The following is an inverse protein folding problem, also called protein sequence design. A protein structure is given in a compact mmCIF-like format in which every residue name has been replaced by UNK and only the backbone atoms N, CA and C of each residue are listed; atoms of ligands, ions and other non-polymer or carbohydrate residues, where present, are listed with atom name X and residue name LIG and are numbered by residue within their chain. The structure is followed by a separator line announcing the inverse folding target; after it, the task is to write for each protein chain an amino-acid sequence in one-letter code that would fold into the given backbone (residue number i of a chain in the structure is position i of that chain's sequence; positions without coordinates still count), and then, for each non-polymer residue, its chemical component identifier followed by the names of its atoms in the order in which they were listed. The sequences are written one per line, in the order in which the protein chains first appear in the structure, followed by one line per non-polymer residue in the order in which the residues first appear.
data_IF_796772789987
#
_entry.id   IF_796772789987
#
_cell.length_a   1.000
_cell.length_b   1.000
_cell.length_c   1.000
_cell.angle_alpha   90.00
_cell.angle_beta   90.00
_cell.angle_gamma   90.00
#
_symmetry.space_group_name_H-M   'P 1'
#
loop_
_entity.id
_entity.type
_entity.pdbx_description
1 polymer ?
#
# COMPACT_ATOMS: atom_id res chain seq x y z
N UNK A 1 24.33 0.77 8.24
CA UNK A 1 24.62 0.43 9.39
C UNK A 1 25.26 1.13 10.67
N UNK A 2 26.28 1.27 9.10
CA UNK A 2 27.54 1.87 10.39
C UNK A 2 27.15 3.66 10.45
N UNK A 3 26.40 4.26 9.78
CA UNK A 3 26.07 5.60 10.25
C UNK A 3 24.85 5.92 11.26
N UNK A 4 23.97 5.09 11.08
CA UNK A 4 22.88 5.02 12.28
C UNK A 4 23.71 4.76 13.50
N UNK A 5 24.34 3.82 13.61
CA UNK A 5 25.20 3.65 15.19
C UNK A 5 26.50 4.37 15.61
N UNK A 6 26.73 5.28 14.37
CA UNK A 6 27.36 6.34 14.90
C UNK A 6 26.77 7.81 15.48
N UNK A 7 25.77 7.60 14.47
CA UNK A 7 24.48 8.62 15.25
C UNK A 7 24.34 8.94 16.67
N UNK A 8 23.49 7.90 17.02
CA UNK A 8 23.21 7.52 18.33
C UNK A 8 24.42 7.56 19.44
N UNK A 9 25.17 7.05 18.84
CA UNK A 9 26.76 7.02 19.91
C UNK A 9 26.88 8.54 19.85
N UNK A 10 27.20 9.41 18.76
CA UNK A 10 27.16 10.96 19.26
C UNK A 10 26.10 11.69 19.96
N UNK A 11 24.81 10.73 19.86
CA UNK A 11 23.88 11.86 20.95
C UNK A 11 23.77 11.74 22.48
N UNK A 12 24.27 10.28 22.25
CA UNK A 12 24.61 9.54 24.11
C UNK A 12 26.24 10.88 24.93
N UNK A 13 26.66 10.55 23.86
CA UNK A 13 27.91 11.23 24.61
C UNK A 13 27.62 13.28 24.98
N UNK A 14 26.78 13.89 23.80
CA UNK A 14 25.85 14.77 23.90
C UNK A 14 25.39 14.92 25.17
N UNK A 15 24.04 14.32 25.74
CA UNK A 15 23.64 14.47 26.76
C UNK A 15 24.77 13.76 28.20
N UNK A 16 25.47 13.07 28.01
CA UNK A 16 26.10 12.64 29.18
C UNK A 16 27.07 14.09 29.29
N UNK A 17 27.73 14.57 28.50
CA UNK A 17 28.70 16.08 28.32
C UNK A 17 27.53 16.95 29.02
N UNK A 18 26.66 16.88 28.56
CA UNK A 18 25.35 18.20 29.11
C UNK A 18 25.35 18.21 31.11
N UNK A 19 24.63 16.07 31.21
CA UNK A 19 24.10 16.52 32.25
C UNK A 19 25.85 16.32 33.31
N UNK A 20 26.76 15.57 32.61
CA UNK A 20 28.42 15.87 34.14
C UNK A 20 28.76 17.57 34.20
N UNK A 21 28.20 18.18 33.06
CA UNK A 21 28.31 19.30 33.13
C UNK A 21 27.42 20.05 34.05
N UNK A 22 26.57 19.98 34.30
CA UNK A 22 25.03 20.23 35.10
C UNK A 22 25.61 20.08 36.62
N UNK A 23 25.90 18.73 36.51
CA UNK A 23 26.38 18.18 37.85
C UNK A 23 28.03 18.79 38.65
N UNK A 24 28.34 18.67 38.04
CA UNK A 24 29.49 19.85 38.57
C UNK A 24 29.51 21.16 38.78
N UNK A 25 28.19 21.98 38.31
CA UNK A 25 28.29 22.73 38.38
C UNK A 25 27.18 23.13 39.49
N UNK A 26 25.76 22.20 39.91
CA UNK A 26 25.55 21.82 41.23
C UNK A 26 26.10 21.84 41.96
N UNK A 27 27.22 20.86 41.99
CA UNK A 27 28.39 20.61 43.14
C UNK A 27 29.19 21.92 43.86
N UNK A 28 29.18 22.96 42.82
CA UNK A 28 30.05 24.46 42.74
C UNK A 28 28.97 25.20 43.86
N UNK A 29 27.96 25.23 42.91
CA UNK A 29 26.98 26.24 44.13
C UNK A 29 26.52 25.57 45.23
N UNK A 30 26.99 24.03 45.70
CA UNK A 30 26.43 23.56 46.72
C UNK A 30 28.01 23.99 47.94
N UNK A 31 28.87 24.00 47.10
CA UNK A 31 30.11 24.35 48.31
C UNK A 31 30.01 25.81 48.35
N UNK A 32 29.21 26.52 47.62
CA UNK A 32 29.53 27.99 48.58
C UNK A 32 28.41 27.77 49.80
N UNK A 33 27.46 27.21 49.99
CA UNK A 33 25.98 27.21 50.93
C UNK A 33 27.41 26.17 51.90
N UNK A 34 28.08 25.24 51.25
CA UNK A 34 28.59 24.13 52.37
C UNK A 34 30.06 23.76 52.89
N UNK A 35 31.19 25.13 52.61
CA UNK A 35 32.51 25.63 52.48
C UNK A 35 33.28 24.06 52.95
N UNK A 36 32.68 23.31 53.82
CA UNK A 36 33.34 21.93 54.28
C UNK A 36 33.40 20.89 53.29
N UNK A 37 32.80 20.83 52.33
CA UNK A 37 32.38 19.94 51.37
C UNK A 37 33.35 19.96 49.93
N UNK A 38 34.18 21.39 49.71
CA UNK A 38 34.66 22.31 49.04
C UNK A 38 35.80 21.25 48.56
N UNK A 39 36.18 20.48 49.06
CA UNK A 39 37.37 19.34 48.40
C UNK A 39 36.80 18.41 47.99
N UNK A 40 35.84 17.81 48.26
CA UNK A 40 34.74 16.50 47.63
C UNK A 40 34.23 17.56 46.48
N UNK A 41 34.18 18.38 45.98
CA UNK A 41 32.93 18.82 44.77
C UNK A 41 33.54 19.61 44.54
N UNK A 42 34.67 20.05 44.89
CA UNK A 42 35.20 21.54 44.04
C UNK A 42 36.51 21.80 43.82
N UNK A 43 37.35 21.93 42.74
CA UNK A 43 38.74 22.35 42.44
C UNK A 43 39.46 21.50 41.71
N UNK A 44 40.40 21.60 41.77
CA UNK A 44 41.42 21.07 41.02
C UNK A 44 42.07 19.61 41.94
N UNK A 45 41.37 19.61 42.98
CA UNK A 45 41.72 18.22 44.03
C UNK A 45 40.60 17.68 44.48
N UNK A 46 39.40 17.55 43.45
CA UNK A 46 38.38 16.71 43.82
C UNK A 46 38.35 15.28 43.96
N UNK A 47 37.74 14.40 44.64
CA UNK A 47 38.33 13.83 45.32
C UNK A 47 37.87 12.57 44.33
N UNK A 48 38.86 11.80 43.74
CA UNK A 48 38.48 11.50 42.29
C UNK A 48 37.52 10.01 42.63
N UNK A 49 36.99 9.04 43.45
CA UNK A 49 36.21 8.38 43.87
C UNK A 49 34.34 9.19 43.30
N UNK A 50 34.29 10.44 44.07
CA UNK A 50 33.07 11.29 43.74
C UNK A 50 33.00 11.97 42.86
N UNK A 51 34.34 11.91 41.48
CA UNK A 51 34.32 11.96 40.16
C UNK A 51 33.70 10.94 39.93
N UNK A 52 33.81 9.81 40.05
CA UNK A 52 33.54 8.69 39.08
C UNK A 52 31.73 8.18 39.35
N UNK A 53 31.86 8.42 40.59
CA UNK A 53 30.06 8.60 41.26
C UNK A 53 29.24 9.30 40.32
N UNK A 54 29.79 10.43 40.06
CA UNK A 54 28.90 11.20 39.38
C UNK A 54 29.29 11.29 37.91
N UNK A 55 30.37 10.81 37.41
CA UNK A 55 30.54 10.29 35.86
C UNK A 55 28.99 9.11 35.47
N UNK A 56 28.96 8.38 36.76
CA UNK A 56 28.19 7.00 36.95
C UNK A 56 26.37 7.35 36.54
N UNK A 57 26.58 8.49 37.53
CA UNK A 57 25.26 9.15 37.73
C UNK A 57 25.24 9.80 36.60
N UNK A 58 25.72 10.75 35.88
CA UNK A 58 25.59 11.73 34.52
C UNK A 58 25.33 10.50 33.04
N UNK A 59 26.24 9.31 33.49
CA UNK A 59 25.48 8.36 32.20
C UNK A 59 24.28 8.01 32.64
N UNK A 60 23.81 6.98 33.72
CA UNK A 60 22.64 6.77 33.84
C UNK A 60 21.60 7.89 33.70
N UNK A 61 21.50 9.61 33.87
CA UNK A 61 20.53 9.88 33.62
C UNK A 61 20.75 10.60 31.96
N UNK A 62 21.74 10.76 31.55
CA UNK A 62 21.43 10.65 30.01
C UNK A 62 20.73 9.55 29.13
N UNK A 63 20.96 8.82 29.83
CA UNK A 63 20.32 7.47 29.03
C UNK A 63 18.56 7.70 30.03
N UNK A 64 18.27 7.92 30.74
CA UNK A 64 16.65 8.60 31.01
C UNK A 64 16.35 9.78 29.75
N UNK A 65 17.33 10.56 29.79
CA UNK A 65 16.79 11.88 29.06
C UNK A 65 16.85 11.58 27.51
N UNK A 66 17.97 10.87 27.25
CA UNK A 66 17.91 10.35 25.69
C UNK A 66 16.46 9.57 25.52
N UNK A 67 15.97 9.34 26.41
CA UNK A 67 14.27 8.69 26.96
C UNK A 67 12.90 9.19 26.40
N UNK A 68 13.48 10.24 27.50
CA UNK A 68 12.42 11.14 27.25
C UNK A 68 12.35 12.38 26.77
N UNK A 69 13.47 12.71 25.69
CA UNK A 69 13.48 13.53 24.72
C UNK A 69 13.36 13.34 23.25
N UNK A 70 13.28 11.84 23.29
CA UNK A 70 12.99 10.72 21.98
C UNK A 70 11.31 10.75 21.71
N UNK A 71 10.76 11.64 22.05
CA UNK A 71 9.21 12.47 22.17
C UNK A 71 8.60 11.43 21.82
N UNK A 72 8.25 10.20 22.54
CA UNK A 72 7.47 9.13 22.46
C UNK A 72 6.88 9.04 21.47
N UNK A 73 7.76 8.40 20.61
CA UNK A 73 7.43 7.84 19.22
C UNK A 73 6.56 6.66 18.93
N UNK A 74 6.08 5.94 19.98
CA UNK A 74 4.85 5.16 20.25
C UNK A 74 3.89 5.52 19.94
N UNK A 75 3.69 6.86 20.86
CA UNK A 75 2.62 7.71 20.97
C UNK A 75 2.41 8.53 19.42
N UNK A 76 3.42 8.88 18.52
CA UNK A 76 3.08 10.06 17.59
C UNK A 76 2.88 8.79 16.49
N UNK A 77 3.27 7.67 16.41
CA UNK A 77 2.62 6.66 15.40
C UNK A 77 1.35 5.74 15.63
N UNK A 78 1.41 5.63 16.67
CA UNK A 78 0.03 5.47 17.05
C UNK A 78 -1.48 6.01 16.76
N UNK A 79 -0.76 7.64 16.87
CA UNK A 79 -1.99 8.78 16.20
C UNK A 79 -1.77 8.54 14.78
N UNK A 80 -0.55 8.34 14.25
CA UNK A 80 -0.59 8.74 13.00
C UNK A 80 -1.04 7.53 12.23
N UNK A 81 -1.24 5.98 12.52
CA UNK A 81 -1.74 4.94 12.43
C UNK A 81 -3.43 5.05 12.14
N UNK A 82 -3.68 5.83 13.62
CA UNK A 82 -5.05 5.46 13.65
C UNK A 82 -5.89 6.72 12.65
N UNK A 83 -5.16 7.70 12.46
CA UNK A 83 -5.65 8.90 10.94
C UNK A 83 -5.07 8.40 9.75
N UNK A 84 -4.34 8.06 9.47
CA UNK A 84 -3.73 7.78 8.40
C UNK A 84 -2.73 6.35 8.25
N UNK A 85 -3.51 5.08 8.68
CA UNK A 85 -2.74 3.38 8.55
C UNK A 85 -1.61 3.69 7.66
N UNK A 86 -1.65 3.56 6.43
CA UNK A 86 -0.86 3.30 6.07
C UNK A 86 0.55 4.46 5.72
N UNK A 87 0.46 5.57 6.16
CA UNK A 87 1.94 6.33 6.06
C UNK A 87 2.84 5.91 6.48
N UNK A 88 2.97 5.20 7.24
CA UNK A 88 4.31 5.03 7.97
C UNK A 88 4.62 3.47 7.61
N UNK A 89 4.15 2.83 6.47
CA UNK A 89 4.31 1.58 5.69
C UNK A 89 4.86 1.56 4.53
N UNK A 90 5.94 0.79 4.39
CA UNK A 90 6.52 1.13 2.92
C UNK A 90 5.26 0.87 2.07
N UNK A 91 5.39 1.68 0.60
CA UNK A 91 4.85 1.71 -0.63
C UNK A 91 4.89 0.20 -1.38
N UNK A 92 4.31 -0.97 -1.28
CA UNK A 92 4.45 -1.92 -2.63
C UNK A 92 4.77 -1.52 -3.62
N UNK A 93 5.42 -2.16 -4.46
CA UNK A 93 5.34 -2.28 -6.12
C UNK A 93 4.30 -2.46 -6.72
N UNK A 94 3.90 -1.55 -7.83
CA UNK A 94 2.48 -1.48 -8.48
C UNK A 94 3.12 -1.86 -9.61
N UNK A 95 1.90 -2.20 -10.67
CA UNK A 95 1.56 -2.15 -11.98
C UNK A 95 0.71 -2.32 -12.72
N UNK A 96 0.52 -2.16 -13.62
CA UNK A 96 -0.42 -2.81 -14.51
C UNK A 96 -0.67 -3.88 -14.92
N UNK A 97 -1.51 -5.44 -15.36
CA UNK A 97 -1.75 -6.35 -15.32
C UNK A 97 -2.72 -6.33 -16.72
N UNK A 98 -2.02 -6.91 -17.93
CA UNK A 98 -3.06 -6.87 -18.59
C UNK A 98 -3.64 -8.38 -19.21
N UNK A 99 -4.25 -8.86 -18.98
CA UNK A 99 -4.95 -10.32 -19.05
C UNK A 99 -5.53 -10.93 -20.74
N UNK A 100 -4.75 -11.41 -21.31
CA UNK A 100 -5.45 -11.67 -22.61
C UNK A 100 -6.20 -13.08 -22.98
N UNK A 101 -7.56 -13.26 -22.76
CA UNK A 101 -8.75 -14.52 -23.09
C UNK A 101 -7.94 -14.70 -23.81
N UNK A 102 -7.76 -16.26 -23.91
CA UNK A 102 -7.58 -17.68 -24.89
C UNK A 102 -8.40 -17.54 -25.63
N UNK A 103 -8.47 -17.64 -27.26
CA UNK A 103 -9.34 -18.02 -28.36
C UNK A 103 -10.60 -18.72 -27.71
N UNK A 104 -10.24 -19.88 -27.30
CA UNK A 104 -10.65 -20.88 -26.81
C UNK A 104 -12.28 -20.89 -26.17
N UNK A 105 -12.07 -19.34 -25.29
CA UNK A 105 -13.35 -18.80 -24.61
C UNK A 105 -14.39 -18.77 -24.88
N UNK A 106 -15.29 -19.54 -24.51
CA UNK A 106 -16.44 -19.30 -25.20
C UNK A 106 -17.58 -18.42 -24.51
N UNK A 107 -17.16 -18.30 -23.01
CA UNK A 107 -18.02 -17.92 -22.06
C UNK A 107 -17.27 -16.58 -20.92
N UNK A 108 -18.09 -15.96 -20.13
CA UNK A 108 -17.44 -14.93 -19.36
C UNK A 108 -16.81 -15.81 -18.42
N UNK A 109 -15.47 -15.24 -18.26
CA UNK A 109 -14.53 -15.37 -16.98
C UNK A 109 -14.72 -14.83 -16.08
N UNK A 110 -14.36 -14.69 -14.55
CA UNK A 110 -14.12 -13.84 -13.85
C UNK A 110 -12.82 -14.25 -12.82
N UNK A 111 -12.05 -13.08 -12.70
CA UNK A 111 -10.55 -13.05 -12.05
C UNK A 111 -11.03 -12.34 -10.88
N UNK A 112 -10.75 -13.03 -10.23
CA UNK A 112 -11.32 -12.67 -8.47
C UNK A 112 -10.04 -11.79 -8.16
N UNK A 113 -10.54 -10.27 -7.86
CA UNK A 113 -9.30 -9.41 -6.71
C UNK A 113 -8.93 -10.89 -5.46
N UNK A 114 -7.41 -10.62 -5.31
CA UNK A 114 -6.54 -11.61 -4.51
C UNK A 114 -5.58 -12.54 -5.61
N UNK A 115 -6.03 -12.53 -6.66
CA UNK A 115 -5.45 -13.71 -7.36
C UNK A 115 -4.23 -13.59 -7.55
N UNK A 116 -3.04 -14.04 -7.12
CA UNK A 116 -1.69 -14.40 -6.97
C UNK A 116 -1.08 -14.64 -8.80
N UNK A 117 0.06 -13.90 -8.72
CA UNK A 117 0.28 -13.80 -10.10
C UNK A 117 2.19 -13.48 -10.10
N UNK A 118 3.09 -14.36 -10.77
CA UNK A 118 4.37 -14.55 -10.28
C UNK A 118 4.65 -13.76 -11.35
N UNK A 119 5.76 -12.55 -11.07
CA UNK A 119 6.87 -12.53 -12.01
C UNK A 119 7.68 -13.67 -12.48
N UNK A 120 8.15 -13.47 -13.72
CA UNK A 120 9.44 -13.76 -14.11
C UNK A 120 10.84 -13.92 -12.98
N UNK A 121 11.87 -14.34 -12.75
CA UNK A 121 12.98 -14.24 -11.92
C UNK A 121 13.57 -12.94 -11.45
N UNK A 122 13.73 -12.45 -10.89
CA UNK A 122 14.52 -11.18 -10.83
C UNK A 122 15.43 -11.86 -9.88
N UNK A 123 16.94 -11.33 -10.15
CA UNK A 123 18.13 -11.86 -8.92
C UNK A 123 17.74 -12.90 -8.09
N UNK A 124 16.88 -14.17 -9.20
CA UNK A 124 17.09 -15.41 -8.59
C UNK A 124 15.58 -15.46 -7.86
N UNK A 125 14.98 -14.29 -7.24
CA UNK A 125 13.39 -14.87 -6.64
C UNK A 125 12.07 -13.84 -7.74
N UNK A 126 11.15 -15.34 -7.34
CA UNK A 126 10.46 -14.64 -8.26
C UNK A 126 9.29 -13.41 -7.22
N UNK A 127 9.17 -12.50 -8.01
CA UNK A 127 8.00 -11.77 -7.11
C UNK A 127 6.64 -11.87 -7.45
N UNK A 128 6.04 -11.90 -6.10
CA UNK A 128 4.77 -12.23 -5.97
C UNK A 128 3.67 -11.28 -5.66
N UNK A 129 2.93 -10.63 -6.67
CA UNK A 129 1.69 -9.76 -6.72
C UNK A 129 -0.02 -10.43 -6.77
N UNK A 130 -0.37 -9.37 -6.30
CA UNK A 130 -1.72 -10.09 -6.64
C UNK A 130 -2.88 -8.92 -7.10
N UNK A 131 -3.88 -9.54 -7.36
CA UNK A 131 -4.88 -8.52 -8.29
C UNK A 131 -5.24 -7.62 -7.26
N UNK A 132 -5.84 -5.99 -7.68
CA UNK A 132 -6.19 -5.73 -6.74
C UNK A 132 -8.01 -5.37 -7.19
N UNK A 133 -8.83 -5.18 -8.23
CA UNK A 133 -9.95 -5.40 -8.82
C UNK A 133 -10.09 -6.84 -9.29
N UNK A 134 -11.02 -7.17 -9.50
CA UNK A 134 -12.26 -8.30 -10.02
C UNK A 134 -12.02 -7.59 -11.73
N UNK A 135 -11.30 -8.78 -12.35
CA UNK A 135 -11.37 -8.53 -14.19
C UNK A 135 -12.60 -9.77 -14.37
N UNK A 136 -13.35 -9.20 -15.38
CA UNK A 136 -14.47 -9.76 -16.30
C UNK A 136 -13.62 -10.18 -17.82
N UNK A 137 -13.50 -11.46 -17.98
CA UNK A 137 -12.91 -11.78 -18.98
C UNK A 137 -14.08 -11.93 -20.11
N UNK A 138 -14.15 -11.48 -21.26
CA UNK A 138 -14.97 -11.57 -22.61
C UNK A 138 -14.70 -12.29 -23.44
N UNK A 139 -15.34 -13.01 -24.56
CA UNK A 139 -14.87 -13.12 -25.50
C UNK A 139 -14.90 -12.11 -26.68
N UNK A 140 -13.89 -11.15 -26.40
CA UNK A 140 -13.98 -10.28 -27.11
C UNK A 140 -12.70 -9.82 -27.63
N UNK A 141 -12.54 -8.57 -28.09
CA UNK A 141 -10.93 -7.93 -28.28
C UNK A 141 -11.48 -6.61 -29.24
N UNK A 142 -10.47 -5.42 -28.60
CA UNK A 142 -11.02 -4.44 -29.11
C UNK A 142 -9.29 -4.72 -30.32
N UNK A 143 -10.08 -4.32 -31.33
CA UNK A 143 -8.91 -4.31 -32.93
C UNK A 143 -8.55 -3.10 -33.49
N UNK A 144 -9.25 -1.72 -33.06
CA UNK A 144 -9.03 -0.85 -33.91
C UNK A 144 -9.50 0.47 -33.19
N UNK A 145 -8.50 1.52 -33.43
CA UNK A 145 -9.35 2.55 -32.88
C UNK A 145 -8.83 3.74 -33.57
N UNK A 146 -10.22 4.17 -33.74
CA UNK A 146 -9.48 5.67 -34.70
C UNK A 146 -10.72 6.78 -33.74
N UNK A 147 -10.04 8.27 -33.84
CA UNK A 147 -10.11 9.38 -33.88
C UNK A 147 -11.13 10.37 -34.78
N UNK A 148 -12.10 10.92 -34.99
CA UNK A 148 -12.30 11.50 -35.94
C UNK A 148 -12.50 12.94 -34.95
N UNK A 149 -11.80 14.53 -35.88
CA UNK A 149 -12.10 15.20 -35.19
C UNK A 149 -12.77 16.39 -36.19
N UNK A 150 -13.84 17.06 -35.53
CA UNK A 150 -13.97 18.00 -36.14
C UNK A 150 -14.03 19.42 -35.76
N UNK A 151 -14.05 20.56 -36.41
CA UNK A 151 -13.98 21.83 -36.07
C UNK A 151 -14.46 22.20 -34.13
N UNK A 152 -15.70 21.60 -33.89
CA UNK A 152 -16.14 21.52 -32.30
C UNK A 152 -16.30 20.47 -31.98
N UNK A 153 -16.20 19.07 -32.33
CA UNK A 153 -16.22 17.83 -31.50
C UNK A 153 -15.10 16.78 -32.14
N UNK A 154 -14.99 16.07 -31.13
CA UNK A 154 -14.38 14.87 -31.36
C UNK A 154 -15.13 13.30 -31.23
N UNK A 155 -15.16 12.54 -32.13
CA UNK A 155 -15.53 11.11 -31.76
C UNK A 155 -14.63 10.45 -32.28
N UNK A 156 -15.00 9.24 -31.43
CA UNK A 156 -13.65 8.19 -30.91
C UNK A 156 -14.40 6.58 -30.74
N UNK A 157 -13.97 5.92 -31.69
CA UNK A 157 -14.21 4.96 -32.42
C UNK A 157 -13.61 3.28 -32.16
N UNK A 158 -14.06 2.47 -31.22
CA UNK A 158 -13.86 1.73 -30.70
C UNK A 158 -13.86 0.21 -31.71
N UNK A 159 -13.31 -0.63 -32.33
CA UNK A 159 -13.80 -0.98 -33.22
C UNK A 159 -13.52 -2.59 -32.32
N UNK A 160 -14.80 -3.50 -31.95
CA UNK A 160 -14.90 -4.27 -31.05
C UNK A 160 -15.33 -5.65 -31.63
N UNK A 161 -14.85 -6.60 -31.58
CA UNK A 161 -14.51 -8.18 -32.00
C UNK A 161 -15.01 -9.03 -31.41
N UNK A 162 -16.03 -9.92 -31.36
CA UNK A 162 -16.78 -11.20 -30.56
C UNK A 162 -15.98 -12.12 -31.37
N UNK A 163 -15.71 -12.83 -30.20
CA UNK A 163 -14.68 -14.51 -31.10
C UNK A 163 -15.88 -15.29 -30.71
N UNK A 164 -15.80 -16.34 -31.72
CA UNK A 164 -16.35 -17.16 -32.26
C UNK A 164 -18.11 -17.00 -32.66
N UNK A 165 -18.67 -18.15 -32.96
CA UNK A 165 -20.21 -18.18 -33.18
C UNK A 165 -21.00 -17.37 -31.64
N UNK A 166 -20.43 -16.55 -31.17
CA UNK A 166 -20.92 -15.86 -29.51
C UNK A 166 -21.73 -14.40 -30.15
N UNK A 167 -23.13 -14.86 -29.43
CA UNK A 167 -23.88 -13.55 -29.40
C UNK A 167 -23.53 -12.79 -28.69
N UNK A 168 -23.60 -11.29 -28.53
CA UNK A 168 -23.90 -10.31 -27.02
C UNK A 168 -24.77 -10.86 -26.42
N UNK A 169 -26.22 -11.57 -26.76
CA UNK A 169 -26.98 -11.95 -25.56
C UNK A 169 -26.69 -13.30 -24.96
N UNK A 170 -25.48 -14.33 -25.74
CA UNK A 170 -24.66 -15.48 -24.73
C UNK A 170 -23.82 -15.20 -23.81
N UNK A 171 -22.85 -13.96 -24.21
CA UNK A 171 -21.64 -13.69 -23.79
C UNK A 171 -21.99 -12.88 -22.21
N UNK A 172 -23.24 -12.51 -22.10
CA UNK A 172 -23.45 -11.30 -20.61
C UNK A 172 -22.72 -10.23 -20.86
N UNK A 173 -22.51 -9.62 -21.71
CA UNK A 173 -22.09 -8.33 -21.48
C UNK A 173 -22.52 -7.49 -21.20
N UNK A 174 -22.71 -7.09 -19.84
CA UNK A 174 -23.34 -6.21 -19.00
C UNK A 174 -22.07 -5.14 -18.85
N UNK A 175 -21.07 -5.55 -18.57
CA UNK A 175 -20.33 -3.90 -18.11
C UNK A 175 -18.62 -4.01 -18.69
N UNK A 176 -17.66 -3.41 -19.76
CA UNK A 176 -16.69 -3.24 -20.14
C UNK A 176 -15.99 -2.11 -19.20
N UNK A 177 -14.73 -2.78 -18.72
CA UNK A 177 -13.68 -1.78 -18.17
C UNK A 177 -12.90 -1.76 -18.86
N UNK A 178 -12.33 -0.59 -19.57
CA UNK A 178 -11.25 0.00 -19.90
C UNK A 178 -9.67 0.53 -19.05
N UNK A 179 -8.80 0.63 -19.49
CA UNK A 179 -7.56 1.10 -18.93
C UNK A 179 -7.39 2.43 -19.86
N UNK A 180 -6.83 3.43 -19.83
CA UNK A 180 -6.10 4.20 -20.23
C UNK A 180 -4.82 4.41 -20.30
N UNK A 181 -3.92 3.38 -21.12
CA UNK A 181 -3.03 3.04 -21.57
C UNK A 181 -2.14 4.00 -22.22
N UNK A 182 -0.78 3.12 -22.55
CA UNK A 182 -0.39 4.25 -23.89
C UNK A 182 0.93 5.66 -22.80
N UNK A 183 1.05 6.27 -24.20
CA UNK A 183 1.68 7.47 -23.41
C UNK A 183 1.21 8.52 -22.58
N UNK A 184 1.35 8.69 -21.75
CA UNK A 184 0.80 9.24 -20.50
C UNK A 184 0.83 10.59 -20.64
N UNK A 185 1.00 11.45 -21.46
CA UNK A 185 0.34 12.60 -21.82
C UNK A 185 -1.27 12.26 -22.51
N UNK A 186 -1.46 11.28 -23.39
CA UNK A 186 -2.31 11.29 -24.08
C UNK A 186 -3.54 10.64 -23.42
N UNK A 187 -3.24 9.73 -22.53
CA UNK A 187 -3.52 8.96 -21.74
C UNK A 187 -4.53 9.84 -20.88
N UNK A 188 -4.02 11.18 -19.91
CA UNK A 188 -3.87 11.63 -19.08
C UNK A 188 -5.14 12.79 -19.13
N UNK A 189 -4.58 13.36 -21.11
CA UNK A 189 -5.76 14.27 -21.35
C UNK A 189 -7.33 13.15 -21.67
N UNK A 190 -7.23 11.96 -22.27
CA UNK A 190 -8.28 11.40 -22.85
C UNK A 190 -9.01 10.95 -21.20
N UNK A 191 -8.31 10.60 -20.73
CA UNK A 191 -9.10 10.77 -19.16
C UNK A 191 -9.50 11.63 -18.94
N UNK A 192 -9.65 13.13 -19.01
CA UNK A 192 -9.89 14.24 -18.50
C UNK A 192 -11.33 14.70 -19.81
N UNK A 193 -10.91 14.63 -20.97
CA UNK A 193 -11.94 14.48 -22.14
C UNK A 193 -13.44 13.98 -21.58
N UNK A 194 -13.01 12.33 -21.35
CA UNK A 194 -14.09 11.52 -20.93
C UNK A 194 -14.70 11.84 -19.51
N UNK A 195 -14.06 12.64 -18.75
CA UNK A 195 -14.55 12.76 -17.35
C UNK A 195 -15.37 14.02 -17.84
N UNK A 196 -14.82 15.17 -18.39
CA UNK A 196 -16.14 16.22 -18.89
C UNK A 196 -15.91 16.83 -19.65
N UNK A 197 -15.64 16.29 -20.99
CA UNK A 197 -16.35 16.82 -22.09
C UNK A 197 -16.84 15.10 -22.68
N UNK A 198 -17.48 14.21 -22.19
CA UNK A 198 -18.19 13.15 -22.96
C UNK A 198 -19.72 13.85 -22.90
N UNK A 199 -20.17 13.56 -24.07
CA UNK A 199 -21.17 13.77 -24.53
C UNK A 199 -22.52 12.69 -24.26
N UNK A 200 -22.26 11.73 -25.20
CA UNK A 200 -23.07 10.34 -25.31
C UNK A 200 -21.82 9.35 -25.75
N UNK A 201 -22.62 8.51 -25.45
CA UNK A 201 -21.30 6.81 -25.94
C UNK A 201 -22.87 6.09 -26.88
N UNK A 202 -22.57 5.82 -28.13
CA UNK A 202 -23.27 5.02 -28.56
C UNK A 202 -22.68 3.57 -29.36
N UNK A 203 -23.66 2.62 -29.70
CA UNK A 203 -23.27 1.17 -30.26
C UNK A 203 -23.50 1.29 -31.81
N UNK A 204 -22.34 1.24 -32.48
CA UNK A 204 -22.80 1.29 -33.91
C UNK A 204 -22.37 -0.61 -34.18
N UNK A 205 -24.05 -0.92 -34.49
CA UNK A 205 -23.83 -2.35 -35.62
C UNK A 205 -24.41 -2.39 -36.73
N UNK A 206 -23.54 -2.47 -37.80
CA UNK A 206 -23.94 -2.52 -38.91
C UNK A 206 -24.36 -1.16 -39.56
N UNK A 207 -24.31 -0.30 -39.45
CA UNK A 207 -24.40 1.28 -39.92
C UNK A 207 -25.91 1.69 -38.95
N UNK A 208 -26.48 0.83 -37.77
CA UNK A 208 -27.46 1.46 -36.88
C UNK A 208 -26.70 1.90 -35.83
N UNK A 209 -27.22 2.64 -34.86
CA UNK A 209 -26.87 3.53 -33.52
C UNK A 209 -27.94 3.42 -32.66
N UNK A 210 -27.01 2.82 -31.87
CA UNK A 210 -28.02 2.85 -30.40
C UNK A 210 -27.39 3.46 -29.47
N UNK A 211 -28.22 3.85 -28.88
CA UNK A 211 -27.56 5.06 -27.64
C UNK A 211 -27.57 4.29 -26.48
N UNK A 212 -26.19 4.80 -26.00
CA UNK A 212 -26.32 4.03 -24.28
C UNK A 212 -26.92 5.15 -23.42
N UNK A 213 -27.64 4.69 -22.45
CA UNK A 213 -28.28 5.60 -21.07
C UNK A 213 -27.24 6.64 -20.74
N UNK A 214 -27.80 7.26 -20.37
CA UNK A 214 -26.93 8.66 -19.22
C UNK A 214 -26.61 7.75 -17.93
N UNK A 215 -25.34 8.04 -17.28
CA UNK A 215 -25.03 7.26 -16.22
C UNK A 215 -24.48 5.78 -16.19
N UNK A 216 -24.38 5.80 -17.64
CA UNK A 216 -23.93 3.81 -17.80
C UNK A 216 -22.27 4.32 -17.86
N UNK A 217 -21.47 5.49 -17.92
CA UNK A 217 -20.15 5.71 -17.84
C UNK A 217 -19.78 5.84 -16.26
N UNK A 218 -18.59 5.06 -15.23
CA UNK A 218 -18.26 5.80 -14.22
C UNK A 218 -16.56 5.46 -14.37
N UNK A 219 -16.47 6.61 -13.75
CA UNK A 219 -14.53 6.47 -13.12
C UNK A 219 -14.43 5.33 -12.29
N UNK A 220 -13.56 4.35 -12.19
CA UNK A 220 -12.87 3.45 -11.28
C UNK A 220 -11.24 3.93 -10.49
N UNK A 221 -11.73 3.89 -8.95
CA UNK A 221 -10.04 3.87 -8.32
C UNK A 221 -10.57 4.74 -6.95
N UNK A 222 -12.00 5.21 -6.84
CA UNK A 222 -12.59 6.04 -5.63
C UNK A 222 -13.21 5.08 -5.20
N UNK A 223 -14.11 4.20 -5.15
CA UNK A 223 -14.95 3.62 -4.36
C UNK A 223 -13.85 2.75 -3.52
N UNK A 224 -14.07 2.27 -1.93
CA UNK A 224 -13.70 1.56 -1.49
C UNK A 224 -12.91 -0.01 -1.98
N UNK A 225 -14.01 -0.49 -2.51
CA UNK A 225 -13.93 -1.57 -3.10
C UNK A 225 -12.70 -1.36 -4.44
N UNK A 226 -12.27 -0.33 -4.91
CA UNK A 226 -11.08 -0.35 -5.53
C UNK A 226 -9.71 -0.03 -5.36
N UNK A 227 -9.31 0.07 -3.30
CA UNK A 227 -8.32 0.26 -2.85
C UNK A 227 -7.41 -1.24 -3.35
N UNK A 228 -6.48 -0.12 -3.71
CA UNK A 228 -4.99 -0.98 -3.92
C UNK A 228 -4.24 -1.52 -2.53
N UNK A 229 -4.11 -0.93 -1.58
CA UNK A 229 -3.32 -1.03 -0.20
C UNK A 229 -4.72 -1.55 1.18
N UNK A 230 -4.53 -2.44 1.79
CA UNK A 230 -5.30 -2.70 2.41
C UNK A 230 -5.50 -1.25 3.38
N UNK A 231 -7.09 -1.05 3.88
CA UNK A 231 -7.54 0.10 4.70
C UNK A 231 -8.72 -0.52 5.30
N UNK A 232 -8.62 0.42 6.69
CA UNK A 232 -9.57 -0.16 7.85
C UNK A 232 -10.97 0.68 6.84
N UNK A 233 -12.26 0.46 7.09
CA UNK A 233 -13.26 1.14 7.11
C UNK A 233 -13.96 2.14 8.12
N UNK A 234 -13.26 2.37 9.00
CA UNK A 234 -13.28 3.26 9.96
C UNK A 234 -12.32 4.65 9.68
N UNK A 235 -11.88 4.84 8.82
CA UNK A 235 -10.77 5.96 8.53
C UNK A 235 -11.62 6.59 6.57
N UNK A 236 -11.02 8.05 7.18
CA UNK A 236 -11.63 8.98 6.30
C UNK A 236 -11.00 8.23 4.67
N UNK A 237 -11.23 7.89 3.45
CA UNK A 237 -11.18 7.01 2.43
C UNK A 237 -10.12 8.42 1.81
N UNK A 238 -10.29 9.52 2.01
CA UNK A 238 -9.41 10.88 1.00
C UNK A 238 -8.09 10.49 1.04
N UNK A 239 -7.53 10.35 2.41
CA UNK A 239 -6.05 9.95 2.95
C UNK A 239 -5.83 8.72 1.75
N UNK A 240 -6.50 7.19 1.70
CA UNK A 240 -6.15 6.48 0.90
C UNK A 240 -6.39 6.79 -0.65
N UNK A 241 -7.27 7.69 -1.40
CA UNK A 241 -7.23 8.18 -2.38
C UNK A 241 -5.71 9.38 -3.01
N UNK A 242 -5.60 10.42 -2.18
CA UNK A 242 -4.39 10.74 -2.33
C UNK A 242 -3.15 10.28 -2.13
N UNK A 243 -2.85 9.63 -1.07
CA UNK A 243 -1.92 8.05 -0.66
C UNK A 243 -1.57 7.17 -2.75
N UNK A 244 -2.69 6.64 -2.65
CA UNK A 244 -2.78 6.10 -3.79
C UNK A 244 -2.15 6.35 -5.20
N UNK A 245 -3.26 7.50 -5.57
CA UNK A 245 -2.96 8.65 -6.64
C UNK A 245 -1.29 9.25 -6.57
N UNK A 246 -0.72 9.93 -5.78
CA UNK A 246 0.76 10.20 -5.57
C UNK A 246 1.89 8.59 -5.55
N UNK A 247 1.41 7.75 -4.92
CA UNK A 247 2.15 6.45 -5.22
C UNK A 247 2.34 6.02 -6.85
N UNK A 248 0.86 5.66 -7.21
CA UNK A 248 0.53 4.97 -8.34
C UNK A 248 -0.89 5.54 -9.32
N UNK A 249 -0.57 6.48 -9.82
CA UNK A 249 -1.77 7.76 -10.50
C UNK A 249 -2.48 6.90 -12.05
N UNK A 250 -1.72 6.20 -12.30
CA UNK A 250 -2.37 4.93 -13.40
C UNK A 250 -3.57 4.19 -12.96
N UNK A 251 -3.44 3.55 -11.64
CA UNK A 251 -4.35 2.70 -10.99
C UNK A 251 -6.02 4.07 -11.19
N UNK A 252 -5.91 5.37 -11.46
CA UNK A 252 -7.16 5.93 -11.93
C UNK A 252 -7.67 6.10 -12.78
N UNK A 253 -6.93 5.64 -13.70
CA UNK A 253 -7.25 5.51 -15.17
C UNK A 253 -8.24 4.62 -16.08
N UNK A 254 -8.91 4.12 -15.15
CA UNK A 254 -9.84 3.15 -15.36
C UNK A 254 -11.64 3.82 -15.85
N UNK A 255 -12.24 3.14 -16.50
CA UNK A 255 -13.51 3.71 -16.83
C UNK A 255 -14.07 2.46 -16.77
N UNK A 256 -15.64 2.48 -16.45
CA UNK A 256 -16.49 1.00 -16.53
C UNK A 256 -17.38 1.63 -17.72
N UNK A 257 -17.82 0.88 -19.13
CA UNK A 257 -19.22 1.39 -19.63
C UNK A 257 -20.41 0.40 -19.21
N UNK A 258 -21.23 0.59 -18.71
CA UNK A 258 -22.65 -0.52 -18.26
C UNK A 258 -23.51 -0.76 -18.77
N UNK A 259 -24.66 -1.54 -18.58
CA UNK A 259 -25.95 -1.54 -19.80
C UNK A 259 -25.47 -2.20 -21.09
N UNK A 260 -24.80 -2.45 -21.78
CA UNK A 260 -24.37 -2.87 -22.87
C UNK A 260 -25.36 -3.79 -23.24
N UNK A 261 -25.54 -4.65 -22.58
CA UNK A 261 -27.10 -6.00 -22.51
C UNK A 261 -27.81 -5.15 -22.70
N UNK A 262 -28.62 -4.63 -22.78
CA UNK A 262 -29.56 -3.10 -22.76
C UNK A 262 -29.92 -2.93 -24.08
N UNK A 263 -28.95 -1.90 -24.24
CA UNK A 263 -28.33 -0.99 -25.43
C UNK A 263 -28.28 -2.09 -26.76
N UNK A 264 -27.76 -3.17 -26.64
CA UNK A 264 -27.24 -4.13 -28.15
C UNK A 264 -28.53 -5.10 -28.37
N UNK A 265 -28.82 -5.03 -29.47
CA UNK A 265 -29.96 -6.66 -29.75
C UNK A 265 -28.87 -7.65 -29.44
N UNK A 266 -29.93 -9.22 -28.71
CA UNK A 266 -29.59 -9.89 -28.33
C UNK A 266 -28.66 -11.24 -29.27
N UNK A 267 -29.32 -10.62 -30.49
CA UNK A 267 -29.05 -11.23 -31.77
C UNK A 267 -27.66 -10.74 -32.51
N UNK A 268 -27.04 -9.59 -32.12
CA UNK A 268 -25.69 -8.99 -32.53
C UNK A 268 -24.19 -10.34 -32.18
N UNK A 269 -23.98 -10.99 -33.58
CA UNK A 269 -22.58 -11.31 -33.52
C UNK A 269 -21.57 -11.08 -34.29
N UNK A 270 -20.35 -11.07 -33.99
CA UNK A 270 -19.01 -10.58 -34.71
C UNK A 270 -18.84 -9.42 -33.86
N UNK A 271 -18.62 -8.59 -35.42
CA UNK A 271 -18.35 -7.10 -34.93
C UNK A 271 -18.83 -6.09 -34.73
N UNK A 272 -19.26 -5.21 -33.59
CA UNK A 272 -19.73 -3.86 -33.14
C UNK A 272 -18.44 -2.47 -33.28
N UNK A 273 -19.09 -1.14 -33.11
CA UNK A 273 -18.27 -0.33 -32.92
C UNK A 273 -18.53 0.64 -32.16
N UNK A 274 -18.05 0.77 -30.53
CA UNK A 274 -18.44 1.40 -29.65
C UNK A 274 -18.03 3.15 -29.91
N UNK A 275 -19.09 4.01 -30.07
CA UNK A 275 -18.56 5.71 -30.25
C UNK A 275 -18.79 6.53 -28.88
N UNK A 276 -17.47 6.60 -29.07
CA UNK A 276 -17.19 8.23 -27.55
C UNK A 276 -17.41 9.52 -28.50
N UNK A 277 -18.87 10.45 -27.84
CA UNK A 277 -18.72 11.58 -28.70
C UNK A 277 -18.26 12.51 -27.38
N UNK A 278 -17.56 13.29 -28.24
CA UNK A 278 -17.11 14.30 -27.02
C UNK A 278 -17.52 15.62 -27.56
N UNK A 279 -18.31 16.60 -26.66
CA UNK A 279 -18.71 17.63 -26.96
C UNK A 279 -17.68 19.10 -27.50
N UNK A 280 -16.17 18.38 -27.19
CA UNK A 280 -15.20 19.45 -27.44
C UNK A 280 -14.07 18.83 -28.45
N UNK A 281 -13.44 19.61 -29.34
CA UNK A 281 -11.98 18.91 -30.04
C UNK A 281 -11.11 18.42 -29.03
N UNK A 282 -10.57 17.24 -29.35
CA UNK A 282 -9.18 17.09 -28.62
C UNK A 282 -8.08 17.15 -29.24
N UNK A 283 -7.12 17.93 -28.14
CA UNK A 283 -6.31 18.19 -28.77
C UNK A 283 -5.14 18.12 -29.66
N UNK A 284 -4.52 18.91 -30.57
CA UNK A 284 -3.77 18.08 -31.89
C UNK A 284 -2.68 17.25 -31.45
N UNK A 285 -1.66 17.67 -31.03
CA UNK A 285 -1.18 16.70 -29.63
C UNK A 285 -1.30 15.61 -28.92
N UNK A 286 -2.64 15.36 -29.09
CA UNK A 286 -2.79 13.96 -28.38
C UNK A 286 -3.22 12.96 -29.24
N UNK A 287 -2.10 11.85 -29.18
CA UNK A 287 -2.67 10.67 -30.11
C UNK A 287 -3.78 9.64 -29.56
N UNK A 288 -4.83 9.53 -30.38
CA UNK A 288 -5.15 8.34 -29.80
C UNK A 288 -4.84 7.13 -30.71
N UNK A 289 -4.76 6.23 -30.56
CA UNK A 289 -4.21 5.12 -30.26
C UNK A 289 -5.14 3.59 -29.58
N UNK A 290 -4.96 2.56 -30.43
CA UNK A 290 -5.54 1.21 -29.71
C UNK A 290 -4.94 1.06 -28.27
N UNK A 291 -3.48 1.04 -27.71
CA UNK A 291 -2.46 1.14 -26.39
C UNK A 291 -3.67 1.91 -25.38
N UNK A 292 -4.39 3.11 -26.32
CA UNK A 292 -4.96 4.13 -25.03
C UNK A 292 -6.25 3.28 -24.32
N UNK A 293 -6.93 2.37 -24.86
CA UNK A 293 -7.94 1.58 -24.59
C UNK A 293 -8.06 0.23 -24.66
N UNK A 294 -6.94 -0.11 -23.64
CA UNK A 294 -7.10 -1.66 -23.03
C UNK A 294 -8.13 -2.41 -22.58
N UNK A 295 -8.43 -3.40 -22.91
CA UNK A 295 -9.48 -4.24 -22.06
C UNK A 295 -8.70 -5.31 -21.16
N UNK A 296 -9.36 -5.89 -20.03
CA UNK A 296 -8.90 -6.87 -19.05
C UNK A 296 -7.63 -6.45 -18.48
N UNK A 297 -7.55 -5.08 -18.23
CA UNK A 297 -6.28 -4.62 -17.36
C UNK A 297 -6.81 -4.50 -15.92
N UNK A 298 -5.84 -4.68 -14.21
CA UNK A 298 -5.93 -5.02 -13.46
C UNK A 298 -4.66 -4.27 -12.52
N UNK A 299 -4.87 -3.15 -11.46
CA UNK A 299 -3.54 -2.94 -10.79
C UNK A 299 -3.42 -4.04 -10.34
N UNK A 300 -2.22 -4.27 -10.00
CA UNK A 300 -1.39 -5.67 -8.81
C UNK A 300 -0.19 -5.00 -8.28
N UNK A 301 -0.42 -5.90 -7.32
CA UNK A 301 0.68 -5.07 -5.94
C UNK A 301 1.32 -6.11 -5.46
N UNK A 302 2.75 -6.01 -5.26
CA UNK A 302 3.39 -6.94 -4.30
C UNK A 302 3.47 -6.19 -3.09
N UNK A 303 2.49 -7.36 -3.11
CA UNK A 303 1.98 -7.61 -1.25
C UNK A 303 1.51 -8.80 -1.11
N UNK A 304 2.13 -10.04 -0.22
CA UNK A 304 1.38 -11.25 -0.33
C UNK A 304 2.07 -11.75 1.58
N UNK A 305 1.07 -12.89 1.74
CA UNK A 305 1.65 -13.51 2.99
C UNK A 305 2.49 -13.99 3.27
N UNK A 306 3.43 -14.35 4.26
CA UNK A 306 4.80 -14.70 4.35
C UNK A 306 5.21 -14.98 5.55
N UNK A 307 5.26 -16.38 5.99
CA UNK A 307 5.78 -16.76 7.40
C UNK A 307 7.35 -16.45 7.42
N UNK A 308 7.58 -15.31 8.70
CA UNK A 308 8.92 -15.53 8.91
C UNK A 308 9.77 -16.19 9.36
N UNK A 309 10.62 -16.11 9.32
CA UNK A 309 11.83 -16.95 10.34
C UNK A 309 11.62 -17.04 12.03
N UNK A 310 11.50 -18.29 12.30
CA UNK A 310 11.04 -18.48 13.50
C UNK A 310 12.24 -17.46 14.63
N UNK A 311 11.45 -16.93 15.74
CA UNK A 311 12.43 -16.42 16.82
C UNK A 311 12.37 -16.83 17.77
N UNK A 312 13.75 -17.02 18.34
CA UNK A 312 13.66 -17.86 19.63
C UNK A 312 13.72 -16.65 21.00
N UNK A 313 12.87 -16.88 21.47
CA UNK A 313 12.74 -15.58 22.45
C UNK A 313 14.19 -16.26 23.86
N UNK A 314 15.24 -15.50 23.91
CA UNK A 314 17.07 -16.25 24.85
C UNK A 314 16.10 -15.27 26.29
N UNK A 315 15.12 -14.27 26.52
CA UNK A 315 15.31 -13.45 27.63
C UNK A 315 16.10 -12.63 27.90
N UNK A 316 17.22 -11.91 27.26
CA UNK A 316 17.75 -11.51 27.29
C UNK A 316 17.61 -9.71 26.49
N UNK A 317 17.01 -9.80 25.79
CA UNK A 317 16.87 -8.49 24.71
C UNK A 317 14.94 -8.76 24.72
N UNK A 318 14.69 -7.17 25.01
CA UNK A 318 13.34 -6.61 25.41
C UNK A 318 12.90 -6.37 24.29
N UNK A 319 13.48 -6.82 22.69
CA UNK A 319 12.77 -6.38 21.61
C UNK A 319 13.62 -7.12 20.34
N UNK A 320 12.72 -8.01 19.24
CA UNK A 320 12.95 -8.97 18.41
C UNK A 320 12.87 -8.62 17.41
N UNK A 321 13.74 -8.52 16.13
CA UNK A 321 13.11 -7.89 15.02
C UNK A 321 12.65 -8.82 13.87
N UNK A 322 11.55 -8.83 13.18
CA UNK A 322 10.96 -10.06 12.20
C UNK A 322 11.59 -9.85 10.85
N UNK A 323 12.32 -11.31 10.84
CA UNK A 323 13.10 -11.51 9.61
C UNK A 323 12.28 -12.40 9.02
N UNK A 324 11.81 -11.55 7.38
CA UNK A 324 10.98 -12.61 6.11
C UNK A 324 11.82 -13.77 5.77
N UNK A 325 13.27 -13.68 5.61
CA UNK A 325 14.03 -14.43 5.46
C UNK A 325 15.63 -14.09 5.73
N UNK A 326 16.01 -15.09 6.55
CA UNK A 326 17.52 -15.11 6.72
C UNK A 326 18.03 -15.11 5.62
N UNK A 327 17.69 -16.12 4.23
CA UNK A 327 18.69 -16.48 3.54
C UNK A 327 18.82 -15.29 2.19
N UNK A 328 17.62 -14.40 2.15
CA UNK A 328 17.27 -13.45 1.36
C UNK A 328 16.58 -12.39 2.15
N UNK A 329 17.36 -11.39 3.04
CA UNK A 329 17.15 -10.57 4.06
C UNK A 329 16.81 -9.15 3.02
N UNK A 330 17.86 -8.91 1.55
CA UNK A 330 17.38 -7.68 1.30
C UNK A 330 16.07 -8.00 0.22
N UNK A 331 15.42 -8.86 -0.17
CA UNK A 331 14.64 -9.49 -0.95
C UNK A 331 12.90 -8.96 -1.03
N UNK A 332 12.73 -8.83 0.72
CA UNK A 332 11.57 -8.73 1.36
C UNK A 332 11.83 -7.39 2.54
N UNK A 333 10.54 -7.27 2.55
CA UNK A 333 10.41 -5.64 3.29
C UNK A 333 8.90 -6.27 4.02
N UNK A 334 9.34 -5.71 5.35
CA UNK A 334 7.92 -6.12 6.01
C UNK A 334 6.61 -4.98 5.81
N UNK A 335 5.27 -5.07 5.32
CA UNK A 335 4.75 -4.28 5.61
C UNK A 335 3.80 -4.29 6.50
N UNK A 336 3.22 -5.17 7.18
CA UNK A 336 2.39 -5.66 8.47
C UNK A 336 2.72 -6.63 8.82
N UNK A 337 2.31 -7.12 10.05
CA UNK A 337 2.11 -8.04 11.17
C UNK A 337 0.96 -8.45 11.31
N UNK A 338 0.18 -9.71 10.41
CA UNK A 338 -1.36 -10.07 10.54
C UNK A 338 -1.06 -10.99 12.00
N UNK A 339 -0.15 -11.88 12.22
CA UNK A 339 -0.58 -12.58 13.54
C UNK A 339 0.93 -13.19 14.07
N UNK A 340 1.07 -13.15 15.37
CA UNK A 340 2.31 -13.86 16.22
C UNK A 340 1.55 -14.76 16.92
N UNK A 341 2.38 -16.08 16.54
CA UNK A 341 2.31 -17.75 16.88
C UNK A 341 3.34 -17.82 17.63
N UNK A 342 3.36 -18.15 19.28
CA UNK A 342 4.16 -18.48 20.30
C UNK A 342 3.93 -20.09 20.35
N UNK A 343 4.80 -20.68 20.17
CA UNK A 343 4.92 -22.19 20.89
C UNK A 343 6.05 -22.35 22.01
N UNK A 344 5.55 -22.86 23.02
CA UNK A 344 6.11 -22.78 24.82
C UNK A 344 6.14 -24.57 24.65
N UNK A 345 7.73 -24.71 24.94
CA UNK A 345 8.31 -26.17 25.28
C UNK A 345 7.72 -26.46 27.07
N UNK A 346 6.83 -27.38 27.27
CA UNK A 346 6.47 -27.60 28.54
C UNK A 346 7.41 -28.44 28.70
N UNK A 347 8.39 -28.51 29.73
CA UNK A 347 9.53 -29.68 29.72
C UNK A 347 8.71 -29.83 31.16
N UNK A 348 8.46 -30.91 30.82
CA UNK A 348 7.33 -31.89 32.53
C UNK A 348 8.25 -33.13 32.32
N UNK A 349 8.80 -33.76 33.94
CA UNK A 349 9.43 -35.17 33.72
C UNK A 349 9.50 -35.78 32.80
N UNK A 350 10.80 -34.93 31.67
CA UNK A 350 11.81 -36.19 30.59
C UNK A 350 11.23 -36.41 29.54
N UNK A 351 10.01 -35.94 29.41
CA UNK A 351 9.08 -35.93 27.89
C UNK A 351 9.09 -34.88 27.58
N UNK A 352 9.36 -34.10 25.99
CA UNK A 352 9.10 -33.32 25.33
C UNK A 352 7.61 -33.52 25.45
N UNK A 353 6.49 -32.89 26.16
CA UNK A 353 5.50 -32.55 25.34
C UNK A 353 5.24 -31.62 24.92
N UNK A 354 4.56 -31.53 22.96
CA UNK A 354 4.52 -30.77 22.65
C UNK A 354 4.09 -29.32 22.50
N UNK A 355 4.40 -28.02 22.67
CA UNK A 355 4.13 -26.99 23.81
C UNK A 355 2.55 -26.39 23.41
N UNK A 356 2.16 -25.78 23.91
CA UNK A 356 0.56 -25.11 23.99
C UNK A 356 0.64 -23.97 22.89
N UNK A 357 0.01 -24.04 22.04
CA UNK A 357 0.21 -22.87 20.80
C UNK A 357 -0.54 -21.77 21.33
N UNK A 358 0.20 -20.74 21.68
CA UNK A 358 -0.27 -19.00 21.67
C UNK A 358 -0.15 -18.31 20.81
N UNK A 359 -1.82 -17.83 20.44
CA UNK A 359 -1.87 -16.26 19.71
C UNK A 359 -1.55 -15.35 20.04
N UNK A 360 -0.83 -14.09 19.81
CA UNK A 360 -0.63 -12.75 20.18
C UNK A 360 -1.53 -11.71 19.24
N UNK A 361 -1.99 -11.09 20.37
CA UNK A 361 -2.56 -9.90 19.41
C UNK A 361 -1.60 -8.47 19.54
N UNK A 362 -1.78 -7.89 18.50
CA UNK A 362 -0.86 -6.71 18.19
C UNK A 362 -1.11 -5.82 19.39
N UNK A 363 -0.03 -4.92 19.84
CA UNK A 363 0.02 -3.80 20.95
C UNK A 363 -0.75 -2.76 20.45
N UNK A 364 -1.73 -1.92 20.75
CA UNK A 364 -2.24 -0.80 20.09
C UNK A 364 -2.19 0.24 21.79
N UNK A 365 -1.43 1.50 21.63
CA UNK A 365 -1.14 2.12 22.78
C UNK A 365 -2.76 2.48 23.37
N UNK A 366 -3.26 3.24 22.66
CA UNK A 366 -4.96 3.36 23.20
C UNK A 366 -5.89 2.19 23.08
N UNK A 367 -6.00 0.92 22.59
CA UNK A 367 -7.01 0.00 22.66
C UNK A 367 -6.26 -1.08 23.93
N UNK A 368 -5.57 -1.63 24.42
CA UNK A 368 -5.20 -2.56 25.14
C UNK A 368 -5.79 -2.15 26.69
N UNK A 369 -6.44 -1.40 26.67
CA UNK A 369 -7.06 -1.72 28.13
C UNK A 369 -8.38 -2.12 28.06
N UNK A 370 -8.99 -1.80 26.95
CA UNK A 370 -10.31 -1.95 26.55
C UNK A 370 -10.26 -3.84 26.27
N UNK A 371 -9.07 -4.47 25.85
CA UNK A 371 -9.15 -5.39 25.11
C UNK A 371 -8.46 -6.48 26.54
N UNK A 372 -7.49 -5.78 27.26
CA UNK A 372 -7.48 -6.42 28.86
C UNK A 372 -8.67 -7.24 29.78
N UNK A 373 -9.60 -6.06 29.60
CA UNK A 373 -10.72 -6.69 30.11
C UNK A 373 -11.77 -7.70 29.78
N UNK A 374 -11.70 -7.75 28.17
CA UNK A 374 -12.42 -8.76 27.55
C UNK A 374 -11.54 -9.94 27.41
N UNK A 375 -10.38 -9.76 26.80
CA UNK A 375 -10.03 -10.95 26.86
C UNK A 375 -8.25 -11.20 27.32
N UNK A 376 -8.43 -12.10 28.13
CA UNK A 376 -7.14 -12.22 28.67
C UNK A 376 -6.06 -12.82 27.65
N UNK A 377 -5.59 -12.66 26.68
CA UNK A 377 -4.91 -12.49 25.71
C UNK A 377 -3.61 -11.53 25.72
N UNK A 378 -2.38 -12.27 25.62
CA UNK A 378 -1.06 -12.08 25.57
C UNK A 378 -0.98 -10.89 24.22
N UNK A 379 -0.25 -10.16 24.29
CA UNK A 379 0.08 -8.84 23.23
C UNK A 379 1.32 -9.25 23.23
N UNK A 380 1.93 -8.83 21.39
CA UNK A 380 3.45 -8.61 21.05
C UNK A 380 3.85 -7.29 21.26
#
# INVERSE_FOLDING_TARGET
RDIVCCFVMMTQVKYFRAEFAFLKEQGREFTEIHPQLSRFLHGRTMDPDVERLLEGFAFLTARLREKVEDEFPELTHSMINMLWPNYLRPIPSMSILAFSPDKSVSEKQVIRKGTQVDSKPVFGTKCHFQTCREVELYPLSCNDVKAQHTREATTIDLSLDLHGDINIGSSLLDNLRFYLGGDKYSSQMLYLWLNHYLDKVSIDVNGTEFPLAEGNFKTVGFDSEDALLPYPSNVYEGYRILQEYLSFSEAFHFFDLSGLDKAIPKSVSGRFTLKLHFSKTLPVDVRVTKENFQLYCAPIINLFEHDADPISLSGRQSEYRVVPSSRYPSHYEVFNIESVTGWQDTASQGKRIRGSKRVYSSFESFQHEVERVRNRTALY
#
